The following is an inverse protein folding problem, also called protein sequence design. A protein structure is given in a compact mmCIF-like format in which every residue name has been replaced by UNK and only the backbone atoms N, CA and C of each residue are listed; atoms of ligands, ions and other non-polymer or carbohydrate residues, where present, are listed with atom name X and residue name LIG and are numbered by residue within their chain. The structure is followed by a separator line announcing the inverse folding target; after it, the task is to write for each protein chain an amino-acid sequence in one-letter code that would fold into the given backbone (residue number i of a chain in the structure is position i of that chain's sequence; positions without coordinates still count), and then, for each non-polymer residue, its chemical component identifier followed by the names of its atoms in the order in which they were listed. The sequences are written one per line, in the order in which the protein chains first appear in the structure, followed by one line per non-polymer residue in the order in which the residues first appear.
data_IF_921431873759
#
_entry.id   IF_921431873759
#
_cell.length_a   1.000
_cell.length_b   1.000
_cell.length_c   1.000
_cell.angle_alpha   90.00
_cell.angle_beta   90.00
_cell.angle_gamma   90.00
#
_symmetry.space_group_name_H-M   'P 1'
#
loop_
_entity.id
_entity.type
_entity.pdbx_description
1 polymer ?
#
# COMPACT_ATOMS: atom_id res chain seq x y z
N UNK A 1 16.84 20.70 5.76
CA UNK A 1 15.34 20.09 5.67
C UNK A 1 14.86 19.54 4.56
N UNK A 2 14.73 18.66 3.56
CA UNK A 2 13.82 18.65 2.58
C UNK A 2 12.36 18.39 2.94
N UNK A 3 11.77 19.21 1.95
CA UNK A 3 9.88 19.22 2.36
C UNK A 3 9.70 18.40 1.26
N UNK A 4 8.53 17.55 1.37
CA UNK A 4 7.92 16.59 1.15
C UNK A 4 7.69 16.92 -0.77
N UNK A 5 7.00 17.94 -0.84
CA UNK A 5 6.57 18.65 -1.64
C UNK A 5 7.31 18.50 -2.98
N UNK A 6 9.20 19.40 -2.02
CA UNK A 6 9.60 19.36 -3.17
C UNK A 6 10.64 17.96 -3.54
N UNK A 7 10.90 17.33 -2.59
CA UNK A 7 11.17 15.61 -3.26
C UNK A 7 10.11 15.23 -3.98
N UNK A 8 9.08 15.13 -3.87
CA UNK A 8 7.70 14.36 -4.78
C UNK A 8 7.68 14.87 -6.07
N UNK A 9 8.00 16.54 -6.22
CA UNK A 9 7.98 17.08 -7.63
C UNK A 9 9.46 16.99 -8.43
N UNK A 10 10.16 16.76 -8.01
CA UNK A 10 11.93 16.30 -8.09
C UNK A 10 11.39 15.04 -8.36
N UNK A 11 11.17 13.91 -7.47
CA UNK A 11 11.65 12.34 -8.06
C UNK A 11 10.16 12.36 -9.60
N UNK A 12 9.29 12.52 -9.54
CA UNK A 12 8.19 12.72 -10.32
C UNK A 12 9.29 13.50 -11.77
N UNK A 13 9.07 14.27 -11.92
CA UNK A 13 10.34 14.87 -13.39
C UNK A 13 11.78 13.93 -13.45
N UNK A 14 11.62 13.11 -12.68
CA UNK A 14 13.31 12.76 -12.99
C UNK A 14 12.98 11.25 -13.12
N UNK A 15 12.09 10.45 -12.32
CA UNK A 15 11.64 9.09 -12.80
C UNK A 15 10.28 8.91 -13.81
N UNK A 16 9.96 9.67 -14.69
CA UNK A 16 8.74 9.34 -15.21
C UNK A 16 8.31 7.94 -15.64
N UNK A 17 9.55 7.14 -15.86
CA UNK A 17 9.33 5.61 -16.60
C UNK A 17 8.66 4.61 -15.66
N UNK A 18 9.08 4.97 -14.17
CA UNK A 18 8.72 4.06 -13.00
C UNK A 18 7.31 4.45 -12.38
N UNK A 19 6.68 5.89 -12.95
CA UNK A 19 5.54 6.66 -12.69
C UNK A 19 4.49 5.76 -13.04
N UNK A 20 4.94 5.86 -14.68
CA UNK A 20 3.79 4.68 -15.91
C UNK A 20 3.38 4.04 -15.88
N UNK A 21 4.64 3.08 -14.96
CA UNK A 21 4.26 1.94 -14.95
C UNK A 21 3.33 1.38 -13.68
N UNK A 22 3.40 2.57 -12.31
CA UNK A 22 2.66 2.47 -11.49
C UNK A 22 1.48 2.52 -11.62
N UNK A 23 1.26 3.91 -12.46
CA UNK A 23 -0.02 4.08 -13.37
C UNK A 23 -0.30 3.06 -13.92
N UNK A 24 0.13 2.43 -14.68
CA UNK A 24 -0.72 1.50 -15.36
C UNK A 24 -1.05 0.49 -14.71
N UNK A 25 -0.37 -0.46 -14.17
CA UNK A 25 -0.83 -1.38 -13.20
C UNK A 25 -1.56 -0.78 -12.26
N UNK A 26 -1.85 0.48 -11.76
CA UNK A 26 -2.83 0.69 -10.66
C UNK A 26 -4.10 1.01 -11.57
N UNK A 27 -4.29 1.14 -12.83
CA UNK A 27 -5.69 1.47 -13.79
C UNK A 27 -6.14 0.01 -14.11
N UNK A 28 -5.27 -1.17 -14.44
CA UNK A 28 -5.36 -2.22 -14.65
C UNK A 28 -5.94 -2.98 -13.33
N UNK A 29 -5.58 -2.73 -12.17
CA UNK A 29 -5.96 -3.20 -10.79
C UNK A 29 -7.70 -2.46 -10.71
N UNK A 30 -8.08 -1.10 -10.72
CA UNK A 30 -8.83 -0.79 -10.73
C UNK A 30 -10.08 -1.23 -11.43
N UNK A 31 -9.32 -1.36 -12.70
CA UNK A 31 -10.70 -2.15 -13.80
C UNK A 31 -10.87 -3.36 -13.19
N UNK A 32 -9.75 -4.24 -13.21
CA UNK A 32 -10.12 -5.58 -12.28
C UNK A 32 -11.33 -5.74 -11.33
N UNK A 33 -11.21 -4.50 -10.63
CA UNK A 33 -11.83 -4.04 -9.39
C UNK A 33 -13.56 -4.14 -9.87
N UNK A 34 -12.98 -2.96 -10.80
CA UNK A 34 -14.63 -2.60 -11.61
C UNK A 34 -15.55 -3.56 -12.09
N UNK A 35 -14.09 -4.68 -12.85
CA UNK A 35 -15.05 -5.62 -13.67
C UNK A 35 -15.87 -6.76 -12.08
N UNK A 36 -14.95 -6.83 -11.44
CA UNK A 36 -15.43 -8.56 -10.70
C UNK A 36 -16.93 -7.68 -9.78
N UNK A 37 -17.21 -6.24 -9.51
CA UNK A 37 -17.99 -5.86 -8.41
C UNK A 37 -19.26 -5.91 -9.17
N UNK A 38 -18.62 -5.54 -10.28
CA UNK A 38 -20.52 -5.20 -11.59
C UNK A 38 -20.33 -6.33 -12.42
N UNK A 39 -19.64 -7.10 -12.51
CA UNK A 39 -20.60 -8.09 -13.50
C UNK A 39 -21.19 -9.57 -13.05
N UNK A 40 -19.54 -10.42 -12.24
CA UNK A 40 -20.19 -11.72 -12.06
C UNK A 40 -20.46 -12.07 -10.57
N UNK A 41 -19.55 -11.06 -9.43
CA UNK A 41 -19.62 -11.01 -8.18
C UNK A 41 -21.67 -10.72 -7.91
N UNK A 42 -21.89 -9.71 -8.61
CA UNK A 42 -23.42 -9.26 -8.18
C UNK A 42 -24.42 -10.06 -8.48
N UNK A 43 -24.42 -11.22 -9.73
CA UNK A 43 -24.83 -11.97 -10.32
C UNK A 43 -24.85 -13.43 -9.65
N UNK A 44 -23.69 -13.75 -8.93
CA UNK A 44 -23.65 -14.60 -8.05
C UNK A 44 -24.04 -14.53 -6.26
N UNK A 45 -23.99 -13.46 -6.78
CA UNK A 45 -24.94 -13.16 -4.94
C UNK A 45 -26.32 -13.32 -5.59
N UNK A 46 -26.54 -12.85 -6.26
CA UNK A 46 -28.50 -13.06 -6.57
C UNK A 46 -28.99 -14.04 -6.89
N UNK A 47 -28.05 -15.25 -7.34
CA UNK A 47 -28.14 -16.47 -7.79
C UNK A 47 -28.08 -17.31 -6.05
N UNK A 48 -27.23 -17.01 -5.40
CA UNK A 48 -27.18 -17.93 -3.75
C UNK A 48 -28.31 -17.36 -3.00
N UNK A 49 -28.55 -16.12 -3.16
CA UNK A 49 -29.54 -15.31 -2.63
C UNK A 49 -31.25 -16.42 -3.21
N UNK A 50 -31.45 -16.91 -4.49
CA UNK A 50 -32.36 -17.74 -5.22
C UNK A 50 -31.95 -19.13 -4.82
N UNK A 51 -31.16 -19.65 -3.97
CA UNK A 51 -30.93 -20.68 -3.18
C UNK A 51 -30.35 -22.25 -4.35
N UNK A 52 -29.75 -21.19 -5.37
CA UNK A 52 -29.39 -22.18 -6.88
C UNK A 52 -27.71 -22.02 -6.67
N UNK A 53 -27.31 -22.46 -5.86
CA UNK A 53 -26.00 -23.02 -5.32
C UNK A 53 -25.49 -24.44 -6.34
N UNK A 54 -24.53 -24.23 -6.92
CA UNK A 54 -24.42 -25.81 -7.97
C UNK A 54 -24.92 -25.63 -9.23
N UNK A 55 -25.19 -24.87 -9.94
CA UNK A 55 -25.55 -24.83 -11.38
C UNK A 55 -25.03 -24.35 -12.41
N UNK A 56 -25.02 -25.08 -13.24
CA UNK A 56 -24.23 -24.87 -14.61
C UNK A 56 -23.78 -23.03 -14.72
N UNK A 57 -24.91 -22.57 -14.40
CA UNK A 57 -24.84 -20.60 -14.34
C UNK A 57 -23.91 -20.21 -13.86
N UNK A 58 -24.24 -21.05 -12.00
CA UNK A 58 -23.32 -20.75 -10.91
C UNK A 58 -21.73 -20.67 -11.15
N UNK A 59 -21.60 -21.86 -12.00
CA UNK A 59 -19.96 -22.30 -11.67
C UNK A 59 -19.64 -21.54 -13.00
N UNK A 60 -19.90 -21.11 -14.20
CA UNK A 60 -19.72 -20.27 -14.79
C UNK A 60 -18.90 -19.04 -14.70
N UNK A 61 -19.89 -18.27 -13.39
CA UNK A 61 -19.46 -17.33 -12.98
C UNK A 61 -18.74 -16.95 -12.06
N UNK A 62 -18.52 -18.07 -11.36
CA UNK A 62 -17.76 -18.52 -10.09
C UNK A 62 -16.32 -18.22 -10.54
N UNK A 63 -15.57 -19.28 -11.18
CA UNK A 63 -14.33 -19.40 -12.03
C UNK A 63 -13.57 -18.15 -12.39
N UNK A 64 -14.73 -17.52 -13.07
CA UNK A 64 -14.42 -15.84 -13.60
C UNK A 64 -13.76 -15.23 -12.44
N UNK A 65 -14.60 -15.25 -11.72
CA UNK A 65 -14.13 -14.79 -10.19
C UNK A 65 -13.00 -14.69 -9.14
N UNK A 66 -12.87 -16.43 -9.55
CA UNK A 66 -11.95 -16.94 -8.86
C UNK A 66 -10.26 -16.29 -9.52
N UNK A 67 -10.52 -16.46 -11.00
CA UNK A 67 -9.27 -15.81 -11.65
C UNK A 67 -8.71 -14.35 -11.85
N UNK A 68 -10.18 -13.86 -11.74
CA UNK A 68 -10.23 -12.16 -11.48
C UNK A 68 -9.96 -11.57 -10.16
N UNK A 69 -9.56 -12.91 -8.52
CA UNK A 69 -9.12 -12.17 -7.89
C UNK A 69 -7.81 -12.99 -7.56
N UNK A 70 -7.34 -13.72 -8.22
CA UNK A 70 -5.98 -14.05 -8.41
C UNK A 70 -5.59 -12.96 -9.25
N UNK A 71 -5.86 -12.35 -10.19
CA UNK A 71 -5.66 -11.59 -10.87
C UNK A 71 -4.88 -10.03 -9.96
N UNK A 72 -5.89 -9.67 -9.47
CA UNK A 72 -6.30 -8.78 -8.76
C UNK A 72 -4.54 -8.68 -7.52
N UNK A 73 -4.64 -10.09 -6.71
CA UNK A 73 -3.81 -10.18 -6.11
C UNK A 73 -2.11 -10.07 -6.57
N UNK A 74 -1.84 -10.88 -8.09
CA UNK A 74 -0.74 -10.66 -8.60
C UNK A 74 -0.66 -9.00 -9.48
N UNK A 75 -1.12 -8.18 -9.44
CA UNK A 75 -1.43 -6.72 -9.95
C UNK A 75 -0.77 -6.17 -8.91
N UNK A 76 -1.82 -5.96 -7.54
CA UNK A 76 -1.24 -5.43 -6.74
C UNK A 76 0.04 -6.03 -5.90
N UNK A 77 0.41 -7.25 -5.88
CA UNK A 77 1.99 -7.46 -5.72
C UNK A 77 2.65 -6.65 -6.77
N UNK A 78 2.97 -6.69 -7.64
CA UNK A 78 3.16 -5.82 -8.73
C UNK A 78 3.44 -4.40 -8.47
N UNK A 79 2.39 -3.33 -8.18
CA UNK A 79 2.22 -2.48 -7.40
C UNK A 79 3.44 -1.98 -6.18
N UNK A 80 2.98 -3.39 -4.84
CA UNK A 80 3.76 -3.12 -3.97
C UNK A 80 5.47 -2.61 -4.18
N UNK A 81 5.73 -3.63 -5.44
CA UNK A 81 7.12 -3.64 -5.68
C UNK A 81 7.60 -2.46 -6.03
N UNK A 82 6.60 -1.91 -7.10
CA UNK A 82 6.73 -0.38 -7.44
C UNK A 82 7.09 0.57 -6.29
N UNK A 83 6.33 0.23 -5.51
CA UNK A 83 6.21 0.70 -4.48
C UNK A 83 7.32 1.11 -3.39
N UNK A 84 8.11 -0.55 -3.81
CA UNK A 84 9.30 -0.65 -2.90
C UNK A 84 10.55 -0.16 -3.39
N UNK A 85 11.19 -0.10 -4.67
CA UNK A 85 11.50 0.46 -6.03
C UNK A 85 11.24 1.99 -5.54
N UNK A 86 10.54 2.78 -5.49
CA UNK A 86 10.56 3.94 -5.84
C UNK A 86 10.97 4.19 -4.03
N UNK A 87 10.55 3.72 -3.09
CA UNK A 87 11.12 3.94 -1.91
C UNK A 87 12.33 4.13 -1.32
N UNK A 88 13.13 3.03 -2.08
CA UNK A 88 14.80 3.01 -2.09
C UNK A 88 15.08 3.90 -2.58
N UNK A 89 14.72 4.19 -3.89
CA UNK A 89 15.03 5.57 -4.53
C UNK A 89 15.15 6.32 -3.95
N UNK A 90 13.86 7.28 -3.67
CA UNK A 90 13.46 8.33 -3.12
C UNK A 90 14.36 8.78 -2.04
N UNK A 91 14.27 7.86 -1.26
CA UNK A 91 15.32 7.67 0.28
C UNK A 91 17.09 8.03 0.01
N UNK A 92 17.43 6.96 -1.38
CA UNK A 92 18.89 7.48 -1.66
C UNK A 92 19.00 8.67 -2.05
N UNK A 93 18.28 9.28 -2.73
CA UNK A 93 18.17 10.87 -3.69
C UNK A 93 18.27 11.42 -2.66
N UNK A 94 17.21 11.65 -1.55
CA UNK A 94 17.25 12.16 -0.08
C UNK A 94 18.77 12.32 0.40
N UNK A 95 19.52 11.42 0.74
CA UNK A 95 20.89 11.16 1.28
C UNK A 95 22.25 11.45 -0.06
N UNK A 96 21.68 11.87 -1.40
CA UNK A 96 22.52 11.51 -2.66
C UNK A 96 23.34 11.04 -2.38
N UNK A 97 23.13 9.30 -2.18
CA UNK A 97 23.62 7.52 -2.41
C UNK A 97 22.81 7.20 -3.33
N UNK A 98 22.65 7.80 -4.47
CA UNK A 98 21.96 7.12 -5.97
C UNK A 98 22.36 5.89 -6.52
N UNK A 99 23.90 6.13 -6.44
CA UNK A 99 25.14 5.38 -6.84
C UNK A 99 24.54 3.70 -6.07
N UNK A 100 24.26 3.45 -5.06
CA UNK A 100 24.29 2.39 -4.28
C UNK A 100 22.76 2.08 -4.37
N UNK A 101 22.39 2.49 -5.76
CA UNK A 101 21.19 2.04 -5.73
C UNK A 101 21.08 0.38 -6.72
N UNK A 102 20.36 -0.59 -6.04
CA UNK A 102 20.37 -2.13 -6.06
C UNK A 102 19.01 -2.51 -6.43
N UNK A 103 18.92 -2.75 -8.07
CA UNK A 103 17.17 -3.30 -8.09
C UNK A 103 16.86 -4.54 -7.24
N UNK A 104 18.22 -5.63 -7.73
CA UNK A 104 18.91 -6.92 -6.89
C UNK A 104 17.93 -6.87 -5.71
N UNK A 105 18.55 -6.15 -4.95
CA UNK A 105 19.10 -6.00 -3.19
C UNK A 105 17.08 -5.62 -3.42
N UNK A 106 16.42 -4.95 -3.57
CA UNK A 106 14.98 -4.71 -3.42
C UNK A 106 14.30 -6.37 -3.72
N UNK A 107 14.11 -6.76 -4.75
CA UNK A 107 13.87 -7.69 -5.41
C UNK A 107 13.82 -9.17 -4.01
N UNK A 108 14.65 -9.23 -3.82
CA UNK A 108 15.10 -10.32 -2.57
C UNK A 108 14.33 -9.79 -1.28
N UNK A 109 14.75 -8.09 -1.03
CA UNK A 109 13.88 -7.61 0.29
C UNK A 109 12.11 -7.91 -0.01
N UNK A 110 11.77 -7.87 -1.30
CA UNK A 110 10.16 -7.94 -1.72
C UNK A 110 9.78 -9.20 -1.25
N UNK A 111 10.42 -10.29 -1.76
CA UNK A 111 9.91 -11.97 -1.45
C UNK A 111 9.84 -12.37 -0.75
N UNK A 112 11.34 -11.60 0.29
CA UNK A 112 11.13 -12.02 1.78
C UNK A 112 9.70 -11.36 2.88
N UNK A 113 9.57 -10.10 2.42
CA UNK A 113 8.26 -9.59 2.46
C UNK A 113 7.40 -10.45 2.23
N UNK A 114 7.03 -10.87 0.65
CA UNK A 114 5.31 -11.14 0.27
C UNK A 114 5.37 -12.60 0.85
N UNK A 115 6.65 -13.36 1.70
CA UNK A 115 6.46 -14.90 1.93
C UNK A 115 5.61 -14.57 3.37
N UNK A 116 6.38 -13.44 4.05
CA UNK A 116 5.82 -13.03 5.22
C UNK A 116 4.57 -12.41 5.49
N UNK A 117 3.99 -11.60 4.33
CA UNK A 117 2.82 -11.22 3.95
C UNK A 117 1.68 -12.09 4.42
N UNK A 118 2.46 -13.40 3.82
CA UNK A 118 1.46 -14.70 3.50
C UNK A 118 1.20 -15.91 4.87
N UNK A 119 2.40 -15.77 5.46
CA UNK A 119 2.45 -16.10 6.98
C UNK A 119 1.62 -15.70 7.59
N UNK A 120 1.69 -14.08 7.94
CA UNK A 120 0.58 -13.38 8.76
C UNK A 120 -0.49 -13.57 8.21
N UNK A 121 -1.19 -13.62 7.13
CA UNK A 121 -2.05 -13.48 6.33
C UNK A 121 -2.64 -15.03 6.71
N UNK A 122 -2.24 -16.18 6.72
CA UNK A 122 -2.33 -17.43 7.34
C UNK A 122 -2.68 -17.48 8.69
N UNK A 123 -2.33 -16.97 9.89
CA UNK A 123 -2.37 -17.09 11.19
C UNK A 123 -3.44 -16.16 11.17
N UNK A 124 -3.84 -14.98 10.37
CA UNK A 124 -5.01 -13.73 10.70
C UNK A 124 -6.11 -14.54 9.99
N UNK A 125 -5.66 -15.34 9.21
CA UNK A 125 -7.26 -15.88 8.05
C UNK A 125 -7.89 -17.35 9.13
N UNK A 126 -7.24 -17.86 10.44
CA UNK A 126 -6.96 -19.52 10.90
C UNK A 126 -7.69 -18.91 11.90
N UNK A 127 -7.21 -17.61 12.54
CA UNK A 127 -7.61 -16.94 13.79
C UNK A 127 -9.19 -15.95 14.06
N UNK A 128 -9.35 -15.49 12.59
CA UNK A 128 -10.47 -14.81 12.40
C UNK A 128 -11.54 -16.29 12.17
N UNK A 129 -11.38 -17.34 11.29
CA UNK A 129 -11.93 -18.73 11.11
C UNK A 129 -12.36 -19.17 12.72
N UNK A 130 -11.96 -18.98 13.49
CA UNK A 130 -12.32 -20.00 14.94
C UNK A 130 -13.26 -19.15 15.79
N UNK A 131 -13.05 -17.35 15.22
CA UNK A 131 -14.16 -16.55 15.59
C UNK A 131 -15.33 -16.04 14.96
N UNK A 132 -15.20 -16.48 13.64
CA UNK A 132 -16.47 -16.54 12.79
C UNK A 132 -17.79 -16.79 13.65
N UNK A 133 -18.60 -17.61 14.74
CA UNK A 133 -19.47 -17.45 15.81
C UNK A 133 -19.50 -16.19 16.38
N UNK A 134 -18.95 -15.64 16.97
CA UNK A 134 -19.17 -14.29 17.64
C UNK A 134 -19.14 -12.95 17.29
N UNK A 135 -18.20 -12.27 15.83
CA UNK A 135 -18.44 -11.10 15.31
C UNK A 135 -18.56 -11.34 14.24
N UNK A 136 -18.98 -10.68 13.07
CA UNK A 136 -19.10 -10.53 11.44
C UNK A 136 -17.38 -10.21 11.41
N UNK A 137 -16.86 -11.60 10.46
CA UNK A 137 -15.75 -11.68 10.04
C UNK A 137 -15.01 -10.63 9.37
N UNK A 138 -15.86 -9.42 8.45
CA UNK A 138 -15.56 -8.78 7.57
C UNK A 138 -14.64 -7.45 8.57
N UNK A 139 -15.72 -7.12 9.60
CA UNK A 139 -15.26 -6.50 10.66
C UNK A 139 -13.74 -6.39 11.56
N UNK A 140 -13.82 -7.97 11.89
CA UNK A 140 -12.59 -8.30 12.74
C UNK A 140 -11.02 -8.32 12.12
N UNK A 141 -11.06 -8.73 10.72
CA UNK A 141 -10.23 -8.59 9.90
C UNK A 141 -10.00 -7.57 9.55
N UNK A 142 -10.76 -6.47 8.94
CA UNK A 142 -10.21 -4.77 9.01
C UNK A 142 -9.59 -4.26 10.17
N UNK A 143 -10.42 -5.12 11.79
CA UNK A 143 -9.73 -4.30 13.03
C UNK A 143 -8.66 -4.90 12.89
N UNK A 144 -8.28 -6.03 12.70
CA UNK A 144 -7.22 -6.21 12.91
C UNK A 144 -6.12 -6.25 12.45
N UNK A 145 -6.21 -5.63 10.71
CA UNK A 145 -5.24 -5.84 9.51
C UNK A 145 -5.13 -3.61 9.93
N UNK A 146 -5.78 -2.95 10.04
CA UNK A 146 -5.68 -1.04 10.87
C UNK A 146 -4.92 -1.30 12.25
N UNK A 147 -5.28 -2.07 13.22
CA UNK A 147 -4.36 -2.40 14.79
C UNK A 147 -2.91 -3.42 13.78
N UNK A 148 -2.38 -3.78 12.91
CA UNK A 148 -1.37 -4.25 12.60
C UNK A 148 -0.63 -3.05 11.69
N UNK A 149 -1.23 -2.48 10.74
CA UNK A 149 -0.85 -0.98 10.25
C UNK A 149 -0.56 -0.22 10.97
N UNK A 150 -1.68 0.25 12.10
CA UNK A 150 -0.52 1.01 13.33
C UNK A 150 0.73 0.93 14.04
N UNK A 151 0.97 -0.28 13.82
CA UNK A 151 1.74 -0.56 14.56
C UNK A 151 3.20 -1.03 13.86
N UNK A 152 3.31 -1.22 12.37
CA UNK A 152 4.12 -1.01 11.53
C UNK A 152 4.71 -0.01 10.49
N UNK A 153 4.20 0.97 10.97
CA UNK A 153 4.43 2.49 10.28
C UNK A 153 5.65 2.77 9.92
N UNK A 154 6.92 3.02 10.40
CA UNK A 154 8.06 2.80 9.76
C UNK A 154 8.83 1.56 9.56
N UNK A 155 8.18 0.55 9.15
CA UNK A 155 9.05 -1.10 9.35
C UNK A 155 9.32 -0.84 7.77
N UNK A 156 8.62 -0.63 6.95
CA UNK A 156 8.42 -0.69 5.48
C UNK A 156 9.95 0.49 4.69
N UNK A 157 9.96 1.80 6.54
CA UNK A 157 10.90 2.75 5.53
C UNK A 157 12.79 1.94 6.25
N UNK A 158 12.37 1.90 7.47
CA UNK A 158 13.68 0.95 8.12
C UNK A 158 14.21 -0.09 6.95
N UNK A 159 13.49 -1.03 7.24
CA UNK A 159 14.01 -2.08 6.05
C UNK A 159 14.09 -1.85 4.58
N UNK A 160 13.50 -1.75 3.65
CA UNK A 160 14.13 -1.06 2.48
C UNK A 160 15.25 -0.32 2.54
N UNK A 161 15.09 0.97 3.42
CA UNK A 161 16.34 2.12 3.16
C UNK A 161 17.42 1.76 3.65
N UNK A 162 17.85 0.97 4.56
CA UNK A 162 18.54 0.62 5.35
C UNK A 162 18.88 -0.94 4.90
N UNK A 163 20.36 -1.72 4.92
CA UNK A 163 21.04 -2.88 5.36
C UNK A 163 21.12 -3.62 6.30
N UNK A 164 19.56 -3.57 7.01
CA UNK A 164 19.45 -4.48 7.39
C UNK A 164 18.46 -5.77 7.95
N UNK A 165 18.17 -6.47 8.65
CA UNK A 165 17.22 -8.27 8.54
C UNK A 165 16.41 -7.19 8.95
N UNK A 166 15.43 -8.05 8.81
CA UNK A 166 13.92 -7.96 9.36
C UNK A 166 13.42 -7.77 10.54
N UNK A 167 14.47 -8.34 11.57
CA UNK A 167 14.26 -7.84 12.73
C UNK A 167 14.96 -7.12 13.92
N UNK A 168 16.15 -6.79 12.98
CA UNK A 168 16.46 -5.05 13.29
C UNK A 168 15.70 -3.87 12.76
N UNK A 169 14.79 -4.32 11.08
CA UNK A 169 13.79 -3.24 11.06
C UNK A 169 12.89 -3.24 11.95
N UNK A 170 12.37 -4.48 12.49
CA UNK A 170 11.28 -4.47 13.46
C UNK A 170 11.31 -3.99 14.93
N UNK A 171 12.62 -3.65 14.97
CA UNK A 171 13.30 -3.17 16.62
C UNK A 171 13.25 -1.88 16.53
N UNK A 172 13.54 -1.29 15.57
CA UNK A 172 13.86 -0.12 15.20
C UNK A 172 12.36 0.55 14.45
N UNK A 173 11.44 -0.24 13.84
CA UNK A 173 10.07 0.57 13.88
C UNK A 173 9.28 0.49 15.34
N UNK A 174 9.53 -0.13 16.06
CA UNK A 174 8.84 -0.32 17.76
C UNK A 174 9.73 0.63 18.27
N UNK A 175 11.08 1.34 17.89
CA UNK A 175 11.66 2.21 18.47
C UNK A 175 10.71 3.47 18.54
N UNK A 176 11.03 3.85 17.29
CA UNK A 176 10.31 5.42 16.62
C UNK A 176 8.78 5.28 16.96
N UNK A 177 7.79 4.28 17.05
CA UNK A 177 6.37 4.46 17.34
C UNK A 177 6.36 4.79 18.88
N UNK A 178 6.73 4.30 19.61
CA UNK A 178 6.37 4.58 21.03
C UNK A 178 6.44 6.32 21.80
N UNK A 179 7.48 7.27 20.26
CA UNK A 179 7.03 8.10 21.36
C UNK A 179 6.84 9.18 19.53
N UNK A 180 6.64 8.52 18.44
CA UNK A 180 6.66 9.84 17.37
C UNK A 180 5.30 8.81 16.39
N UNK A 181 4.41 7.98 17.23
CA UNK A 181 3.37 7.38 15.85
C UNK A 181 2.35 8.46 15.05
N UNK A 182 2.51 9.65 15.54
CA UNK A 182 1.38 10.54 14.98
C UNK A 182 1.97 11.80 14.01
N UNK A 183 3.37 11.34 14.03
CA UNK A 183 4.59 12.24 12.99
C UNK A 183 3.99 11.64 11.59
N UNK A 184 3.67 10.58 11.55
CA UNK A 184 3.45 9.88 10.13
C UNK A 184 2.16 9.57 10.04
N UNK A 185 1.17 9.35 10.91
CA UNK A 185 -0.04 9.15 10.81
C UNK A 185 -1.17 9.95 10.53
N UNK A 186 -0.71 11.41 11.08
CA UNK A 186 -1.65 12.36 10.69
C UNK A 186 -1.47 12.86 8.73
N UNK A 187 0.07 12.91 8.57
CA UNK A 187 -0.03 12.98 7.20
C UNK A 187 -0.42 11.86 6.06
N UNK A 188 -0.26 10.73 6.27
CA UNK A 188 -1.07 9.71 5.90
C UNK A 188 -2.66 9.75 5.81
N UNK A 189 -2.85 10.15 7.15
CA UNK A 189 -4.75 10.30 7.24
C UNK A 189 -4.92 11.31 6.51
N UNK A 190 -4.09 12.39 6.35
CA UNK A 190 -4.93 13.72 5.28
C UNK A 190 -5.27 12.95 3.99
N UNK A 191 -3.84 12.10 3.48
CA UNK A 191 -3.42 12.15 2.19
C UNK A 191 -4.77 11.19 1.92
N UNK A 192 -5.27 9.97 2.09
CA UNK A 192 -5.85 9.16 2.33
C UNK A 192 -7.68 9.70 2.10
N UNK A 193 -7.84 10.53 3.05
CA UNK A 193 -8.93 11.45 2.97
C UNK A 193 -9.31 12.32 1.86
N UNK A 194 -8.08 12.93 1.35
CA UNK A 194 -8.10 13.45 0.58
C UNK A 194 -8.41 12.89 -1.12
N UNK A 195 -7.92 11.19 -1.46
CA UNK A 195 -7.56 10.43 -2.09
C UNK A 195 -9.45 10.10 -2.09
N UNK A 196 -9.40 9.75 -1.03
CA UNK A 196 -11.01 8.79 -0.84
C UNK A 196 -12.38 9.38 -1.72
N UNK A 197 -11.70 11.42 -1.30
CA UNK A 197 -13.07 12.26 -1.26
C UNK A 197 -13.32 12.78 -2.70
N UNK A 198 -11.81 12.59 -3.43
CA UNK A 198 -11.67 13.16 -4.86
C UNK A 198 -12.17 11.83 -5.88
N UNK A 199 -11.90 10.36 -5.07
CA UNK A 199 -12.20 9.37 -5.69
C UNK A 199 -14.33 8.78 -5.65
N UNK A 200 -14.66 9.58 -4.53
CA UNK A 200 -15.78 9.12 -4.84
C UNK A 200 -16.63 10.59 -5.36
N UNK A 201 -16.37 11.71 -5.31
CA UNK A 201 -16.84 12.94 -6.10
C UNK A 201 -16.42 12.85 -7.79
N UNK A 202 -15.23 12.03 -8.33
CA UNK A 202 -15.52 11.55 -9.53
C UNK A 202 -16.06 10.64 -9.90
N UNK A 203 -16.40 9.78 -9.14
CA UNK A 203 -17.10 8.98 -9.06
C UNK A 203 -18.89 9.21 -9.81
N UNK A 204 -19.06 9.95 -8.82
CA UNK A 204 -20.56 10.40 -8.91
C UNK A 204 -20.94 11.02 -9.77
N UNK A 205 -19.82 11.71 -10.30
CA UNK A 205 -19.97 12.96 -11.84
C UNK A 205 -19.80 11.60 -12.99
N UNK A 206 -19.32 10.71 -13.16
CA UNK A 206 -19.14 9.72 -14.02
C UNK A 206 -20.34 8.77 -14.35
N UNK A 207 -21.20 8.65 -13.18
CA UNK A 207 -22.42 8.17 -12.83
C UNK A 207 -23.17 8.77 -13.57
N UNK A 208 -23.78 9.93 -13.35
CA UNK A 208 -24.43 11.33 -13.74
C UNK A 208 -24.16 10.73 -15.39
N UNK A 209 -23.28 11.31 -16.17
CA UNK A 209 -22.52 11.80 -17.45
C UNK A 209 -22.59 10.29 -18.40
N UNK A 210 -22.23 8.99 -18.10
CA UNK A 210 -22.03 7.94 -18.47
C UNK A 210 -22.84 6.68 -18.29
N UNK A 211 -24.20 6.53 -19.58
CA UNK A 211 -24.70 5.37 -18.98
C UNK A 211 -24.19 4.31 -19.69
N UNK A 212 -23.54 4.41 -20.45
CA UNK A 212 -22.45 2.97 -20.76
C UNK A 212 -22.08 2.08 -19.65
N UNK A 213 -22.00 1.04 -19.22
CA UNK A 213 -21.42 0.41 -17.79
C UNK A 213 -20.06 0.56 -18.40
N UNK A 214 -19.59 -0.06 -19.36
CA UNK A 214 -18.29 -0.42 -19.76
C UNK A 214 -17.26 1.00 -20.04
N UNK A 215 -17.82 1.88 -20.83
CA UNK A 215 -17.37 2.82 -20.62
C UNK A 215 -16.54 4.05 -19.29
N UNK A 216 -18.35 3.53 -18.52
CA UNK A 216 -17.86 3.84 -17.13
C UNK A 216 -16.89 3.59 -16.15
N UNK A 217 -17.27 1.86 -16.13
CA UNK A 217 -15.75 1.03 -15.99
C UNK A 217 -14.76 1.32 -16.50
N UNK A 218 -14.06 1.97 -17.25
CA UNK A 218 -13.04 1.83 -18.42
C UNK A 218 -12.53 3.59 -17.30
N UNK A 219 -13.45 4.68 -17.69
CA UNK A 219 -12.97 6.06 -17.26
C UNK A 219 -12.50 6.00 -15.68
N UNK A 220 -13.76 5.33 -14.86
CA UNK A 220 -13.50 5.45 -13.37
C UNK A 220 -12.22 4.50 -12.84
N UNK A 221 -11.60 3.84 -13.58
CA UNK A 221 -10.05 3.08 -13.79
C UNK A 221 -9.31 3.79 -13.71
N UNK A 222 -9.31 4.56 -15.21
CA UNK A 222 -8.32 5.60 -15.28
C UNK A 222 -7.64 6.31 -14.22
N UNK A 223 -8.99 7.17 -13.97
CA UNK A 223 -9.25 8.14 -12.77
C UNK A 223 -8.68 7.47 -11.41
N UNK A 224 -9.50 6.88 -10.98
CA UNK A 224 -8.82 5.79 -9.96
C UNK A 224 -7.41 5.42 -10.03
N UNK A 225 -6.84 4.76 -11.33
CA UNK A 225 -5.47 4.71 -11.42
C UNK A 225 -4.60 6.05 -10.95
N UNK A 226 -5.25 7.44 -11.76
CA UNK A 226 -4.19 8.48 -11.84
C UNK A 226 -4.27 8.68 -10.27
N UNK A 227 -5.39 8.98 -9.22
CA UNK A 227 -5.72 9.40 -8.05
C UNK A 227 -4.69 8.61 -7.12
N UNK A 228 -5.01 7.13 -7.43
CA UNK A 228 -3.60 5.75 -6.78
C UNK A 228 -2.50 6.21 -7.07
N UNK A 229 -2.43 6.43 -7.78
CA UNK A 229 -0.57 6.44 -8.21
C UNK A 229 -0.09 7.94 -7.66
N UNK A 230 -0.56 9.11 -7.49
CA UNK A 230 -0.36 10.42 -6.93
C UNK A 230 -0.09 10.35 -5.84
N UNK A 231 -1.58 10.00 -4.96
CA UNK A 231 -1.69 9.52 -3.60
C UNK A 231 -0.74 8.56 -2.67
N UNK A 232 -0.34 7.68 -3.55
CA UNK A 232 0.77 6.90 -3.06
C UNK A 232 1.87 6.60 -3.21
N UNK A 233 2.55 7.44 -4.26
CA UNK A 233 3.89 8.16 -4.53
C UNK A 233 4.23 9.42 -3.32
N UNK A 234 3.49 10.11 -2.90
CA UNK A 234 3.75 10.82 -2.47
C UNK A 234 2.89 10.83 -0.90
N UNK A 235 2.61 9.24 -0.08
CA UNK A 235 2.57 8.93 0.36
C UNK A 235 3.87 8.31 1.14
N UNK A 236 4.28 7.22 -0.10
CA UNK A 236 5.75 7.51 0.14
C UNK A 236 7.27 8.16 -0.19
N UNK A 237 6.62 9.03 -0.33
CA UNK A 237 7.59 10.37 -0.18
C UNK A 237 7.99 10.93 1.16
N UNK A 238 6.29 11.40 1.85
CA UNK A 238 6.24 11.74 2.96
C UNK A 238 7.10 10.79 4.23
N UNK A 239 6.97 9.44 3.93
CA UNK A 239 7.11 8.52 5.23
C UNK A 239 7.96 8.00 4.87
N UNK A 240 8.95 8.50 3.52
CA UNK A 240 10.37 8.02 3.78
C UNK A 240 11.22 9.43 4.35
N UNK A 241 11.13 10.95 3.96
CA UNK A 241 11.07 12.15 4.53
C UNK A 241 10.82 12.28 5.97
N UNK A 242 9.85 12.18 6.68
CA UNK A 242 9.61 11.49 7.80
C UNK A 242 10.20 10.73 8.79
N UNK A 243 10.69 9.34 8.30
CA UNK A 243 11.83 8.40 8.54
C UNK A 243 13.09 8.73 8.84
N UNK A 244 13.78 9.23 7.93
CA UNK A 244 14.47 9.65 7.68
C UNK A 244 15.43 11.06 8.65
N UNK A 245 14.09 11.98 8.62
CA UNK A 245 14.46 13.25 9.93
C UNK A 245 14.09 12.32 11.36
N UNK A 246 13.42 11.87 11.73
CA UNK A 246 13.63 10.68 13.18
C UNK A 246 14.87 10.26 12.63
N UNK A 247 15.01 9.45 11.88
CA UNK A 247 16.58 8.72 12.12
C UNK A 247 17.62 9.85 12.37
N UNK A 248 17.95 11.03 11.78
CA UNK A 248 18.98 11.74 12.00
C UNK A 248 18.89 12.51 13.51
N UNK A 249 17.54 12.87 13.79
CA UNK A 249 17.26 13.23 15.21
C UNK A 249 18.17 12.18 16.06
N UNK A 250 17.15 11.34 16.22
CA UNK A 250 18.02 10.22 16.72
C UNK A 250 19.55 10.05 16.77
N UNK A 251 20.79 9.85 15.86
CA UNK A 251 22.18 9.95 15.63
C UNK A 251 22.27 11.12 16.18
N UNK A 252 21.71 12.23 16.13
CA UNK A 252 22.54 13.02 16.74
C UNK A 252 22.30 13.39 18.43
N UNK A 253 21.60 12.79 18.86
CA UNK A 253 21.17 12.43 20.33
C UNK A 253 22.29 11.16 20.89
N UNK A 254 22.29 10.73 20.23
CA UNK A 254 23.39 9.53 20.34
C UNK A 254 24.68 10.23 20.23
N UNK A 255 24.96 11.14 19.45
CA UNK A 255 26.55 11.93 19.24
C UNK A 255 26.93 12.60 20.05
N UNK A 256 25.70 13.74 20.61
CA UNK A 256 25.19 14.28 22.06
C UNK A 256 26.06 14.05 23.16
N UNK A 257 24.98 12.84 23.35
CA UNK A 257 25.05 11.77 25.02
C UNK A 257 26.48 11.24 25.23
N UNK A 258 27.00 10.99 24.00
CA UNK A 258 28.27 10.78 23.64
C UNK A 258 29.56 11.87 24.54
N UNK A 259 29.48 12.65 23.71
CA UNK A 259 30.33 13.74 24.22
C UNK A 259 29.92 14.14 25.15
N UNK A 260 28.65 14.18 26.15
CA UNK A 260 28.86 14.58 27.51
C UNK A 260 29.35 13.93 28.57
N UNK A 261 29.11 12.21 27.95
CA UNK A 261 30.04 10.86 28.75
C UNK A 261 31.45 11.10 28.70
N UNK A 262 32.35 11.89 27.98
CA UNK A 262 33.37 12.03 27.72
C UNK A 262 33.97 13.65 28.41
N UNK A 263 33.37 14.10 28.82
CA UNK A 263 33.67 15.40 29.37
C UNK A 263 33.41 15.12 31.17
N UNK A 264 32.89 13.93 31.64
CA UNK A 264 32.80 13.67 32.95
C UNK A 264 33.74 12.83 33.46
#
# INVERSE_FOLDING_TARGET
MNNSFDVFGAFVKKHPLIIFFHFLFSVTLSFLYSFILWTPLGKLYKITLQGKRYTSEYDSLFFPVIICLLSCIIVSGIIELFVAIIRKKIGLEIENRIKEFKVSEIIVKFIIMVFINILIGAIIGISAGMLLKFINPLILVSVIFFILKLNFLYFKQAYYLRDINIIEALKYNFHLIKRKRLVILIPLAIIFFIALLVNQFYGLILELMIKNLLILGILSSIATGIIKTISEIFATTIENVVYLNLEYMDLKKLEDNKFEGEIL
#
